data_IF_442354690037
#
_entry.id   IF_442354690037
#
_cell.length_a   1.000
_cell.length_b   1.000
_cell.length_c   1.000
_cell.angle_alpha   90.00
_cell.angle_beta   90.00
_cell.angle_gamma   90.00
#
_symmetry.space_group_name_H-M   'P 1'
#
loop_
_entity.id
_entity.type
_entity.pdbx_description
1 polymer ?
#
# COMPACT_ATOMS: atom_id res chain seq x y z
N UNK A 1 -10.47 7.46 1.73
CA UNK A 1 -9.02 5.92 1.40
C UNK A 1 -9.63 5.15 1.60
N UNK A 2 -10.19 4.36 0.86
CA UNK A 2 -10.90 2.85 0.59
C UNK A 2 -10.63 2.17 -0.60
N UNK A 3 -10.73 0.80 -0.43
CA UNK A 3 -10.24 -0.39 -1.12
C UNK A 3 -10.86 0.06 -2.67
N UNK A 4 -11.89 0.77 -3.08
CA UNK A 4 -12.21 1.12 -4.32
C UNK A 4 -11.19 2.68 -4.59
N UNK A 5 -10.45 3.18 -4.08
CA UNK A 5 -9.49 4.10 -4.13
C UNK A 5 -8.35 3.10 -4.68
N UNK A 6 -7.94 1.98 -4.71
CA UNK A 6 -7.29 1.21 -4.55
C UNK A 6 -6.96 0.55 -5.28
N UNK A 7 -7.73 -0.05 -5.93
CA UNK A 7 -8.03 -0.86 -7.15
C UNK A 7 -7.67 -0.44 -8.27
N UNK A 8 -7.57 0.58 -8.80
CA UNK A 8 -7.10 1.38 -10.02
C UNK A 8 -5.61 1.44 -9.96
N UNK A 9 -5.03 1.86 -8.57
CA UNK A 9 -3.43 1.73 -8.44
C UNK A 9 -2.91 -0.02 -8.72
N UNK A 10 -3.30 -0.99 -7.70
CA UNK A 10 -3.28 -2.43 -7.73
C UNK A 10 -3.07 -2.85 -9.44
N UNK A 11 -3.90 -2.44 -10.17
CA UNK A 11 -3.79 -2.93 -11.45
C UNK A 11 -3.07 -1.65 -12.26
N UNK A 12 -1.99 -1.10 -11.68
CA UNK A 12 -0.67 -0.29 -12.46
C UNK A 12 0.48 -1.03 -11.57
N UNK A 13 0.19 -2.23 -10.92
CA UNK A 13 1.53 -2.86 -10.44
C UNK A 13 1.70 -3.98 -10.78
N UNK A 14 3.22 -4.45 -10.88
CA UNK A 14 3.29 -5.91 -11.64
C UNK A 14 2.77 -6.86 -10.37
N UNK A 15 2.26 -8.49 -11.08
CA UNK A 15 2.17 -9.36 -10.35
C UNK A 15 2.46 -9.19 -9.38
N UNK A 16 3.39 -9.29 -8.53
CA UNK A 16 4.08 -8.97 -7.42
C UNK A 16 4.64 -7.70 -7.03
N UNK A 17 4.62 -7.56 -5.69
CA UNK A 17 4.54 -5.63 -5.29
C UNK A 17 4.32 -6.20 -3.65
N UNK A 18 5.10 -4.84 -2.95
CA UNK A 18 5.48 -4.74 -1.60
C UNK A 18 4.10 -3.74 -1.22
N UNK A 19 3.60 -3.48 -0.18
CA UNK A 19 3.02 -2.83 0.66
C UNK A 19 3.92 -1.50 0.60
N UNK A 20 5.39 -0.86 0.53
CA UNK A 20 6.15 0.05 -0.16
C UNK A 20 5.65 1.02 -1.42
N UNK A 21 5.67 -0.67 -2.50
CA UNK A 21 5.56 -0.17 -3.84
C UNK A 21 4.30 0.32 -3.77
N UNK A 22 3.43 -0.08 -3.18
CA UNK A 22 1.64 0.21 -3.40
C UNK A 22 1.57 1.68 -3.29
N UNK A 23 2.16 1.92 -1.88
CA UNK A 23 1.76 3.43 -1.12
C UNK A 23 3.05 4.02 -1.82
N UNK A 24 3.97 4.21 -2.55
CA UNK A 24 4.76 4.64 -3.87
C UNK A 24 3.53 5.09 -4.48
N UNK A 25 3.08 4.37 -5.23
CA UNK A 25 2.27 4.31 -6.52
C UNK A 25 0.85 5.35 -6.20
N UNK A 26 0.26 4.87 -4.96
CA UNK A 26 -0.85 5.59 -4.27
C UNK A 26 -0.60 6.94 -4.29
N UNK A 27 0.85 7.24 -3.62
CA UNK A 27 1.11 8.77 -3.41
C UNK A 27 1.16 9.59 -4.69
N UNK A 28 1.81 8.76 -5.54
CA UNK A 28 1.93 9.11 -7.26
C UNK A 28 0.47 9.90 -7.97
N UNK A 29 -0.28 9.08 -7.45
CA UNK A 29 -1.66 9.35 -8.40
C UNK A 29 -2.84 10.06 -7.29
N UNK A 30 -2.61 9.93 -5.82
CA UNK A 30 -3.22 10.64 -4.82
C UNK A 30 -2.59 11.45 -3.84
N UNK A 31 -1.63 12.40 -4.61
CA UNK A 31 -0.67 12.65 -3.38
C UNK A 31 -1.88 13.82 -2.30
N UNK A 32 -2.39 14.97 -2.57
CA UNK A 32 -3.20 15.21 -2.14
C UNK A 32 -4.14 14.93 -1.28
N UNK A 33 -4.38 13.87 -1.44
CA UNK A 33 -5.23 12.99 -0.07
C UNK A 33 -4.34 12.78 0.60
N UNK A 34 -2.98 11.71 0.10
CA UNK A 34 -1.98 11.27 1.02
C UNK A 34 -1.86 12.53 2.09
N UNK A 35 -1.27 13.37 1.50
CA UNK A 35 -1.11 14.84 2.06
C UNK A 35 -1.83 14.79 3.11
N UNK A 36 -3.50 15.23 3.03
CA UNK A 36 -4.62 15.48 3.84
C UNK A 36 -4.72 14.48 5.05
N UNK A 37 -4.27 13.23 4.57
CA UNK A 37 -4.50 11.84 5.65
C UNK A 37 -4.09 12.31 6.77
N UNK A 38 -2.31 12.84 6.22
CA UNK A 38 -1.30 13.11 7.13
C UNK A 38 -1.28 14.19 8.29
N UNK A 39 -1.55 15.21 7.57
CA UNK A 39 -1.83 16.54 8.47
C UNK A 39 -2.44 16.16 10.01
N UNK A 40 -3.54 15.73 10.20
CA UNK A 40 -4.12 15.70 11.86
C UNK A 40 -3.42 14.51 12.29
N UNK A 41 -2.47 14.09 12.10
CA UNK A 41 -2.52 12.53 13.37
C UNK A 41 -1.01 12.73 13.03
N UNK A 42 -0.74 12.31 14.91
CA UNK A 42 0.59 11.86 15.04
C UNK A 42 1.18 11.07 14.83
N UNK A 43 2.33 10.62 14.53
CA UNK A 43 2.68 9.19 13.83
C UNK A 43 3.28 9.09 12.53
N UNK A 44 2.19 10.60 12.26
CA UNK A 44 2.62 10.69 10.50
C UNK A 44 2.10 9.17 9.68
N UNK A 45 3.76 9.41 8.90
CA UNK A 45 3.37 7.73 7.88
C UNK A 45 3.55 6.63 8.23
N UNK A 46 3.96 6.73 9.58
CA UNK A 46 3.43 4.68 10.36
C UNK A 46 2.12 4.68 10.44
N UNK A 47 1.37 5.72 11.19
CA UNK A 47 0.28 5.46 11.17
C UNK A 47 -0.71 5.29 9.76
N UNK A 48 -0.48 6.21 9.31
CA UNK A 48 -1.04 5.83 7.45
C UNK A 48 -0.63 4.77 6.88
N UNK A 49 0.66 4.60 6.50
CA UNK A 49 0.61 3.47 5.93
C UNK A 49 0.60 1.97 6.66
N UNK A 50 0.32 2.07 8.16
CA UNK A 50 -0.64 0.94 8.80
C UNK A 50 -1.89 0.72 8.32
N UNK A 51 -2.57 1.89 8.01
CA UNK A 51 -3.95 1.80 7.85
C UNK A 51 -3.82 1.45 6.27
N UNK A 52 -2.90 1.88 5.32
CA UNK A 52 -3.50 1.46 4.14
C UNK A 52 -3.20 -0.15 3.95
N UNK A 53 -2.05 -0.72 4.88
CA UNK A 53 -1.94 -2.13 5.03
C UNK A 53 -2.94 -2.96 5.51
N UNK A 54 -3.45 -2.04 6.79
CA UNK A 54 -4.80 -3.34 7.03
C UNK A 54 -5.95 -2.96 5.58
N UNK A 55 -6.22 -2.25 5.21
CA UNK A 55 -6.92 -1.97 4.13
C UNK A 55 -6.80 -2.82 2.58
N UNK A 56 -5.25 -2.97 2.67
CA UNK A 56 -4.79 -4.35 1.32
C UNK A 56 -4.87 -5.48 2.40
N UNK A 57 -5.06 -5.98 3.05
CA UNK A 57 -5.19 -6.80 4.27
C UNK A 57 -6.74 -7.16 4.06
N UNK A 58 -7.01 -6.12 4.44
CA UNK A 58 -8.97 -6.65 4.71
C UNK A 58 -10.14 -6.25 3.26
N UNK A 59 -8.92 -6.12 2.41
CA UNK A 59 -9.79 -6.02 0.75
C UNK A 59 -9.52 -7.19 -0.35
N UNK A 60 -8.50 -8.26 0.30
CA UNK A 60 -7.86 -8.73 -0.67
C UNK A 60 -8.81 -9.41 -1.45
N UNK A 61 -9.61 -10.05 -1.78
CA UNK A 61 -10.97 -10.20 -2.58
C UNK A 61 -11.60 -9.38 -3.08
N UNK A 62 -11.23 -8.57 -3.01
CA UNK A 62 -12.41 -7.14 -3.91
C UNK A 62 -11.14 -6.50 -4.57
N UNK A 63 -9.66 -6.45 -4.05
CA UNK A 63 -8.58 -6.10 -4.95
C UNK A 63 -8.04 -7.59 -5.74
N UNK A 64 -8.52 -8.33 -5.54
CA UNK A 64 -7.64 -9.36 -6.28
C UNK A 64 -6.58 -9.80 -6.08
N UNK A 65 -6.14 -9.49 -4.72
CA UNK A 65 -4.66 -9.70 -4.31
C UNK A 65 -4.34 -10.90 -3.32
N UNK A 66 -3.54 -11.23 -3.11
CA UNK A 66 -2.94 -12.13 -1.86
C UNK A 66 -2.01 -12.23 -1.15
N UNK A 67 -2.19 -12.04 0.16
CA UNK A 67 -0.76 -11.83 0.71
C UNK A 67 0.12 -12.94 0.55
N UNK A 68 1.31 -13.06 0.58
CA UNK A 68 2.29 -13.79 0.76
C UNK A 68 2.75 -13.81 1.92
N UNK A 69 3.33 -15.18 2.49
CA UNK A 69 4.00 -15.87 3.68
C UNK A 69 5.63 -14.63 3.67
N UNK A 70 5.64 -14.37 5.05
CA UNK A 70 6.63 -13.62 5.43
C UNK A 70 6.76 -12.21 5.13
N UNK A 71 7.60 -11.86 5.04
CA UNK A 71 8.05 -10.38 5.03
C UNK A 71 9.13 -10.07 3.87
N UNK A 72 9.55 -8.98 3.29
CA UNK A 72 10.35 -8.93 2.60
C UNK A 72 11.04 -7.21 2.85
N UNK A 73 12.16 -7.15 2.72
CA UNK A 73 12.91 -6.15 2.90
C UNK A 73 12.77 -4.97 1.67
N UNK A 74 12.60 -3.80 1.88
CA UNK A 74 12.33 -3.13 0.75
C UNK A 74 12.23 -1.49 1.04
N UNK A 75 12.44 -0.34 0.42
CA UNK A 75 12.62 1.10 0.52
C UNK A 75 11.41 1.53 1.10
N UNK A 76 10.86 2.24 2.20
CA UNK A 76 9.92 2.88 2.24
C UNK A 76 9.63 4.46 1.61
N UNK A 77 8.81 5.04 2.13
CA UNK A 77 8.69 6.05 1.50
C UNK A 77 9.33 7.01 1.79
N UNK A 78 10.40 7.14 2.75
CA UNK A 78 11.37 8.07 3.23
C UNK A 78 12.72 7.59 2.58
N UNK A 79 12.69 6.45 2.18
CA UNK A 79 13.69 5.78 1.42
C UNK A 79 14.93 4.88 2.31
N UNK A 80 14.37 4.71 3.62
CA UNK A 80 14.46 3.83 4.14
C UNK A 80 14.35 1.99 4.07
N UNK A 81 15.39 1.42 4.48
CA UNK A 81 14.78 -0.13 4.51
C UNK A 81 14.34 -0.34 5.17
N UNK A 82 12.94 -1.07 5.03
CA UNK A 82 12.32 -1.94 6.39
C UNK A 82 11.60 -3.22 5.81
N UNK A 83 11.42 -4.02 6.92
CA UNK A 83 10.23 -4.81 6.16
C UNK A 83 9.15 -4.55 5.91
N UNK A 84 8.28 -5.40 5.37
CA UNK A 84 6.96 -4.85 4.85
C UNK A 84 6.15 -6.16 3.59
N UNK A 85 4.88 -6.51 3.67
CA UNK A 85 4.03 -7.40 3.29
C UNK A 85 4.47 -7.49 1.60
N UNK A 86 4.26 -8.46 1.19
CA UNK A 86 4.54 -8.72 -0.41
C UNK A 86 2.67 -9.54 -0.72
N UNK A 87 3.21 -8.71 -1.49
CA UNK A 87 1.37 -9.21 -2.31
C UNK A 87 1.41 -9.29 -3.58
N UNK A 88 0.76 -10.56 -3.96
CA UNK A 88 0.62 -11.09 -5.40
C UNK A 88 -1.09 -10.94 -6.03
N UNK A 89 -1.51 -10.27 -7.41
CA UNK A 89 -2.09 -10.39 -7.77
C UNK A 89 -2.22 -11.34 -8.55
N UNK A 90 -3.98 -11.81 -8.12
CA UNK A 90 -4.85 -13.08 -8.29
C UNK A 90 -5.39 -12.68 -9.64
N UNK A 91 -5.76 -11.57 -10.63
CA UNK A 91 -6.19 -11.29 -11.83
C UNK A 91 -5.53 -11.47 -13.02
N UNK A 92 -4.05 -11.83 -12.85
CA UNK A 92 -3.13 -12.08 -13.86
C UNK A 92 -2.29 -13.22 -13.48
#
# INVERSE_FOLDING_TARGET
MNANDFNPIVKTLPKEFTSHQFIKAYIRVNEAEYISELKPKKGGFRELNSKIGRILEDSQTILEIQKSKGKVKDENVKGYISDNAKWTRTDI
#
